data_IF_323264987120
#
_entry.id   IF_323264987120
#
_cell.length_a   1.000
_cell.length_b   1.000
_cell.length_c   1.000
_cell.angle_alpha   90.00
_cell.angle_beta   90.00
_cell.angle_gamma   90.00
#
_symmetry.space_group_name_H-M   'P 1'
#
loop_
_entity.id
_entity.type
_entity.pdbx_description
1 polymer ?
#
# COMPACT_ATOMS: atom_id res chain seq x y z
N UNK A 1 -30.80 4.31 -16.67
CA UNK A 1 -29.50 4.25 -17.35
C UNK A 1 -28.83 4.87 -18.61
N UNK A 2 -29.28 4.57 -19.30
CA UNK A 2 -29.44 5.48 -20.29
C UNK A 2 -28.63 7.17 -20.72
N UNK A 3 -28.71 7.58 -19.63
CA UNK A 3 -28.78 9.06 -19.92
C UNK A 3 -27.18 8.96 -19.70
N UNK A 4 -26.61 8.65 -19.24
CA UNK A 4 -25.04 9.00 -18.79
C UNK A 4 -23.95 8.51 -19.88
N UNK A 5 -24.39 7.24 -20.56
CA UNK A 5 -23.98 7.12 -21.69
C UNK A 5 -24.52 7.84 -23.10
N UNK A 6 -25.67 8.47 -23.02
CA UNK A 6 -25.89 9.82 -24.15
C UNK A 6 -25.25 10.73 -23.79
N UNK A 7 -25.22 11.31 -22.41
CA UNK A 7 -23.59 12.50 -22.10
C UNK A 7 -22.70 12.23 -22.76
N UNK A 8 -22.06 11.21 -22.62
CA UNK A 8 -20.99 10.70 -23.09
C UNK A 8 -20.32 10.63 -24.57
N UNK A 9 -21.44 10.28 -25.25
CA UNK A 9 -21.61 10.14 -26.65
C UNK A 9 -22.22 11.53 -26.93
N UNK A 10 -22.70 12.88 -26.63
CA UNK A 10 -22.85 14.53 -26.86
C UNK A 10 -21.61 14.56 -26.55
N UNK A 11 -21.22 14.66 -25.57
CA UNK A 11 -20.00 15.15 -24.87
C UNK A 11 -18.83 14.54 -24.67
N UNK A 12 -17.88 13.86 -26.12
CA UNK A 12 -16.96 13.12 -26.34
C UNK A 12 -15.48 13.78 -25.41
N UNK A 13 -15.04 14.79 -25.26
CA UNK A 13 -14.30 15.14 -24.42
C UNK A 13 -14.25 15.33 -22.99
N UNK A 14 -15.09 14.98 -22.52
CA UNK A 14 -15.72 14.23 -21.08
C UNK A 14 -14.99 12.79 -21.00
N UNK A 15 -14.85 11.54 -21.95
CA UNK A 15 -14.70 10.48 -22.06
C UNK A 15 -13.15 9.91 -21.40
N UNK A 16 -11.75 10.89 -22.57
CA UNK A 16 -10.94 11.06 -21.15
C UNK A 16 -10.44 11.41 -19.83
N UNK A 17 -11.27 12.54 -19.66
CA UNK A 17 -11.11 13.33 -18.54
C UNK A 17 -11.75 11.95 -17.60
N UNK A 18 -13.12 11.91 -17.37
CA UNK A 18 -13.34 10.44 -16.36
C UNK A 18 -12.94 9.48 -16.28
N UNK A 19 -12.11 8.93 -17.61
CA UNK A 19 -11.18 7.68 -17.62
C UNK A 19 -9.76 8.38 -16.59
N UNK A 20 -9.02 9.32 -16.29
CA UNK A 20 -8.46 10.10 -15.79
C UNK A 20 -8.61 10.00 -14.10
N UNK A 21 -9.78 10.37 -13.98
CA UNK A 21 -10.40 10.40 -12.85
C UNK A 21 -10.44 9.40 -11.87
N UNK A 22 -11.38 8.27 -12.70
CA UNK A 22 -11.40 6.99 -11.96
C UNK A 22 -10.59 6.35 -12.53
N UNK A 23 -9.57 6.28 -13.27
CA UNK A 23 -8.64 5.84 -12.79
C UNK A 23 -7.50 5.56 -11.58
N UNK A 24 -7.46 7.48 -11.50
CA UNK A 24 -7.09 7.88 -9.94
C UNK A 24 -7.46 7.31 -9.08
N UNK A 25 -9.01 7.21 -8.50
CA UNK A 25 -9.71 7.08 -7.70
C UNK A 25 -9.41 5.61 -7.17
N UNK A 26 -9.69 4.52 -8.41
CA UNK A 26 -9.44 3.39 -8.41
C UNK A 26 -7.92 3.16 -7.77
N UNK A 27 -6.49 3.49 -8.01
CA UNK A 27 -5.11 3.88 -7.99
C UNK A 27 -5.61 3.91 -6.54
N UNK A 28 -6.01 5.06 -6.07
CA UNK A 28 -6.15 5.56 -4.64
C UNK A 28 -6.61 4.47 -3.69
N UNK A 29 -7.32 3.71 -4.36
CA UNK A 29 -8.60 2.83 -3.09
C UNK A 29 -8.06 1.39 -3.15
N UNK A 30 -7.29 1.28 -4.37
CA UNK A 30 -7.07 0.00 -4.58
C UNK A 30 -4.94 0.13 -3.40
N UNK A 31 -4.58 1.28 -3.58
CA UNK A 31 -3.16 1.46 -2.51
C UNK A 31 -3.25 1.37 -0.99
N UNK A 32 -4.83 2.00 -1.04
CA UNK A 32 -5.27 2.36 0.47
C UNK A 32 -5.30 0.96 1.11
N UNK A 33 -6.08 -0.03 0.65
CA UNK A 33 -6.05 -1.21 0.48
C UNK A 33 -4.87 -2.46 0.52
N UNK A 34 -4.39 -2.04 -0.09
CA UNK A 34 -2.78 -2.46 -0.07
C UNK A 34 -2.10 -2.47 1.19
N UNK A 35 -1.92 -0.92 1.49
CA UNK A 35 -1.74 -0.61 2.86
C UNK A 35 -2.21 -1.40 4.01
N UNK A 36 -3.45 -0.86 4.31
CA UNK A 36 -4.06 -1.32 5.87
C UNK A 36 -3.97 -2.56 5.33
N UNK A 37 -3.89 -3.86 4.28
CA UNK A 37 -3.52 -5.11 4.62
C UNK A 37 -2.15 -5.23 4.93
N UNK A 38 -1.46 -5.08 4.18
CA UNK A 38 -0.13 -5.68 4.18
C UNK A 38 1.12 -5.26 4.88
N UNK A 39 0.85 -3.36 5.25
CA UNK A 39 2.19 -2.71 5.71
C UNK A 39 1.75 -3.15 7.58
N UNK A 40 3.26 -2.83 7.91
CA UNK A 40 3.48 -3.45 9.19
C UNK A 40 3.56 -1.89 9.92
N UNK A 41 3.13 -0.68 9.12
CA UNK A 41 3.70 0.07 9.63
C UNK A 41 2.21 1.37 10.17
N UNK A 42 0.98 0.38 9.65
CA UNK A 42 -0.63 0.67 9.90
C UNK A 42 -0.98 -0.04 10.91
N UNK A 43 -1.18 0.57 12.51
CA UNK A 43 -2.01 0.00 13.51
C UNK A 43 -2.99 0.19 12.82
N UNK A 44 -3.76 -1.01 13.01
CA UNK A 44 -5.17 -1.21 13.87
C UNK A 44 -5.50 -1.10 14.52
N UNK A 45 -4.71 -2.70 15.37
CA UNK A 45 -5.09 -3.24 16.78
C UNK A 45 -3.82 -2.47 17.21
N UNK A 46 -3.70 -1.30 18.49
CA UNK A 46 -2.92 -0.74 19.39
C UNK A 46 -2.61 -1.60 20.60
N UNK A 47 -4.42 -2.27 21.02
CA UNK A 47 -3.69 -2.84 22.40
C UNK A 47 -3.08 -4.24 22.18
N UNK A 48 -3.40 -5.38 21.12
CA UNK A 48 -2.68 -6.44 21.00
C UNK A 48 -1.37 -6.56 20.57
N UNK A 49 -1.46 -5.93 19.52
CA UNK A 49 0.16 -5.56 18.87
C UNK A 49 0.13 -4.22 18.25
N UNK A 50 1.16 -3.47 19.52
CA UNK A 50 1.35 -2.27 19.77
C UNK A 50 2.58 -1.96 18.50
N UNK A 51 3.23 -2.49 18.31
CA UNK A 51 4.84 -2.42 17.61
C UNK A 51 4.59 -3.47 16.27
N UNK A 52 3.79 -3.85 15.29
CA UNK A 52 3.70 -4.25 14.18
C UNK A 52 4.96 -4.70 13.07
N UNK A 53 5.75 -3.37 13.48
CA UNK A 53 7.23 -3.36 12.61
C UNK A 53 8.33 -4.61 12.87
N UNK A 54 8.29 -4.29 14.60
CA UNK A 54 9.05 -5.49 15.27
C UNK A 54 8.44 -7.40 14.94
N UNK A 55 8.11 -7.35 14.02
CA UNK A 55 8.00 -8.91 13.96
C UNK A 55 7.92 -9.25 12.88
N UNK A 56 8.48 -8.11 11.66
CA UNK A 56 8.94 -8.55 10.61
C UNK A 56 10.38 -9.34 9.90
N UNK A 57 10.24 -10.26 9.21
CA UNK A 57 10.99 -10.85 8.65
C UNK A 57 11.91 -10.05 7.77
N UNK A 58 12.77 -9.84 8.01
CA UNK A 58 13.89 -8.69 7.56
C UNK A 58 14.86 -9.46 6.19
N UNK A 59 14.22 -11.35 6.02
CA UNK A 59 15.17 -11.58 4.70
C UNK A 59 13.92 -11.82 3.33
N UNK A 60 12.47 -10.96 3.72
CA UNK A 60 11.78 -10.74 2.47
C UNK A 60 11.43 -9.87 2.32
N UNK A 61 10.82 -9.33 1.08
CA UNK A 61 11.27 -8.05 0.41
C UNK A 61 9.81 -7.57 1.00
N UNK A 62 10.12 -6.29 1.83
CA UNK A 62 8.55 -5.43 2.23
C UNK A 62 8.27 -4.70 1.18
N UNK A 63 8.52 -4.00 0.66
CA UNK A 63 8.11 -3.18 -0.74
C UNK A 63 7.47 -3.94 -1.74
N UNK A 64 6.57 -3.39 -2.31
CA UNK A 64 5.70 -4.11 -3.99
C UNK A 64 6.44 -3.85 -4.76
N UNK A 65 7.59 -3.31 -5.35
CA UNK A 65 8.36 -3.13 -5.87
C UNK A 65 9.68 -3.68 -5.21
N UNK A 66 10.56 -4.09 -5.82
CA UNK A 66 12.13 -4.31 -5.41
C UNK A 66 13.39 -4.09 -5.93
N UNK A 67 14.56 -3.43 -6.22
CA UNK A 67 15.18 -3.19 -7.69
C UNK A 67 16.60 -3.17 -6.89
N UNK A 68 17.39 -4.15 -7.15
CA UNK A 68 18.41 -4.67 -6.84
C UNK A 68 18.51 -4.20 -4.98
N UNK A 69 17.21 -4.96 -4.54
CA UNK A 69 17.84 -4.85 -3.02
C UNK A 69 17.89 -6.02 -2.32
N UNK A 70 18.69 -5.73 -1.61
CA UNK A 70 19.54 -7.16 -0.52
C UNK A 70 18.58 -7.13 0.58
N UNK A 71 17.76 -8.24 1.24
CA UNK A 71 16.51 -8.49 2.37
C UNK A 71 17.88 -9.28 2.41
N UNK A 72 18.38 -8.77 4.05
CA UNK A 72 19.19 -9.94 5.30
C UNK A 72 18.83 -8.30 6.54
N UNK A 73 19.17 -9.49 7.17
CA UNK A 73 18.89 -9.16 8.92
C UNK A 73 20.18 -7.79 8.82
N UNK A 74 20.48 -7.11 9.95
CA UNK A 74 21.08 -6.07 10.29
C UNK A 74 21.67 -6.35 11.53
N UNK A 75 22.97 -7.15 11.96
CA UNK A 75 23.34 -7.57 12.99
C UNK A 75 23.31 -6.66 14.33
N UNK A 76 23.51 -5.48 13.93
CA UNK A 76 23.73 -4.19 14.89
C UNK A 76 22.14 -4.12 15.43
N UNK A 77 21.17 -4.24 14.69
CA UNK A 77 19.70 -4.53 15.07
C UNK A 77 19.63 -5.40 15.77
N UNK A 78 19.99 -6.76 15.70
CA UNK A 78 19.55 -7.64 16.01
C UNK A 78 19.88 -7.85 17.85
N UNK A 79 21.30 -7.45 18.02
CA UNK A 79 21.99 -7.09 19.18
C UNK A 79 21.55 -6.28 19.69
N UNK A 80 20.77 -5.05 19.27
CA UNK A 80 20.43 -4.38 20.65
C UNK A 80 18.63 -4.82 20.97
N UNK A 81 18.21 -5.25 20.14
CA UNK A 81 17.03 -5.95 20.14
C UNK A 81 17.07 -7.19 20.70
N UNK A 82 18.05 -7.89 21.21
CA UNK A 82 18.90 -9.24 22.25
C UNK A 82 18.66 -8.20 23.74
N UNK A 83 19.46 -6.82 23.76
CA UNK A 83 19.99 -6.57 24.54
C UNK A 83 18.60 -5.43 25.37
N UNK A 84 17.34 -5.22 25.02
CA UNK A 84 16.69 -4.31 25.15
C UNK A 84 15.14 -5.49 25.49
N UNK A 85 15.31 -6.73 25.31
CA UNK A 85 13.85 -7.64 25.20
C UNK A 85 14.50 -8.35 26.44
#
# INVERSE_FOLDING_TARGET
MSGFISMLRKKKELIPLIGFVSLAALGATSASIYFLLTKSDVIINKSGNPEPWERLDPSKPQKFITINQQWKPVEELEMVKKLTK
#
